data_IF_809432782092
#
_entry.id   IF_809432782092
#
_cell.length_a   1.000
_cell.length_b   1.000
_cell.length_c   1.000
_cell.angle_alpha   90.00
_cell.angle_beta   90.00
_cell.angle_gamma   90.00
#
_symmetry.space_group_name_H-M   'P 1'
#
loop_
_entity.id
_entity.type
_entity.pdbx_description
1 polymer ?
#
# COMPACT_ATOMS: atom_id res chain seq x y z
N UNK A 1 5.96 -61.67 28.42
CA UNK A 1 6.86 -60.33 29.24
C UNK A 1 6.19 -59.18 28.14
N UNK A 2 5.60 -58.37 29.01
CA UNK A 2 5.15 -56.94 28.58
C UNK A 2 6.13 -56.11 28.00
N UNK A 3 5.54 -55.47 27.21
CA UNK A 3 6.61 -53.85 26.42
C UNK A 3 6.60 -53.41 27.38
N UNK A 4 7.04 -52.44 27.90
CA UNK A 4 7.32 -50.94 28.62
C UNK A 4 7.12 -50.18 27.47
N UNK A 5 6.22 -48.87 28.08
CA UNK A 5 5.85 -48.02 27.09
C UNK A 5 6.58 -46.94 27.75
N UNK A 6 7.98 -46.43 27.06
CA UNK A 6 9.18 -45.41 26.79
C UNK A 6 8.28 -43.81 27.29
N UNK A 7 8.57 -43.44 28.64
CA UNK A 7 7.99 -42.34 28.84
C UNK A 7 8.65 -41.13 28.59
N UNK A 8 8.24 -39.55 27.78
CA UNK A 8 8.58 -38.67 27.25
C UNK A 8 9.12 -37.75 28.54
N UNK A 9 10.37 -36.91 28.30
CA UNK A 9 10.71 -36.44 29.46
C UNK A 9 10.29 -34.89 29.34
N UNK A 10 10.14 -34.66 30.73
CA UNK A 10 9.50 -32.92 31.11
C UNK A 10 10.11 -32.08 30.61
N UNK A 11 8.95 -31.20 30.10
CA UNK A 11 9.06 -29.70 29.68
C UNK A 11 9.54 -28.94 30.37
N UNK A 12 11.06 -28.03 30.40
CA UNK A 12 11.54 -27.10 31.39
C UNK A 12 10.30 -25.97 31.20
N UNK A 13 10.59 -25.23 33.20
CA UNK A 13 9.73 -24.56 33.06
C UNK A 13 9.70 -22.78 32.87
N UNK A 14 8.79 -22.15 32.31
CA UNK A 14 8.92 -20.88 31.72
C UNK A 14 9.18 -19.90 32.12
N UNK A 15 10.41 -19.34 32.39
CA UNK A 15 11.35 -18.25 33.24
C UNK A 15 11.03 -16.99 32.76
N UNK A 16 10.28 -16.55 34.21
CA UNK A 16 9.96 -15.20 33.67
C UNK A 16 10.76 -13.85 33.85
N UNK A 17 11.22 -13.71 32.96
CA UNK A 17 12.27 -12.30 32.59
C UNK A 17 11.73 -10.98 32.12
N UNK A 18 11.43 -10.21 33.31
CA UNK A 18 11.04 -8.88 33.42
C UNK A 18 12.24 -8.34 32.43
N UNK A 19 12.29 -7.89 31.35
CA UNK A 19 13.56 -6.90 30.68
C UNK A 19 12.90 -5.63 30.24
N UNK A 20 13.22 -5.10 30.95
CA UNK A 20 12.72 -3.53 29.76
C UNK A 20 13.87 -2.79 29.08
N UNK A 21 13.14 -2.57 27.71
CA UNK A 21 14.17 -1.60 27.03
C UNK A 21 14.31 -2.07 25.47
N UNK A 22 13.25 -1.95 24.50
CA UNK A 22 13.51 -0.81 23.66
C UNK A 22 11.98 -0.81 23.11
N UNK A 23 11.04 0.42 23.06
CA UNK A 23 10.55 1.40 22.21
C UNK A 23 11.20 2.62 21.50
N UNK A 24 10.85 2.68 20.67
CA UNK A 24 11.36 2.95 19.41
C UNK A 24 12.14 2.45 18.07
N UNK A 25 11.12 1.73 17.42
CA UNK A 25 11.07 1.84 15.78
C UNK A 25 9.60 1.47 15.18
N UNK A 26 8.58 1.82 15.47
CA UNK A 26 7.50 0.90 15.03
C UNK A 26 6.29 2.09 14.59
N UNK A 27 6.81 3.39 14.69
CA UNK A 27 5.64 4.69 14.51
C UNK A 27 5.76 5.19 12.67
N UNK A 28 6.36 4.47 12.39
CA UNK A 28 7.21 5.42 10.73
C UNK A 28 5.98 4.41 9.62
N UNK A 29 5.80 3.38 10.23
CA UNK A 29 5.46 2.25 9.10
C UNK A 29 3.60 2.00 9.14
N UNK A 30 2.80 3.01 9.60
CA UNK A 30 1.73 3.11 9.80
C UNK A 30 1.01 4.03 9.43
N UNK A 31 1.23 4.76 8.87
CA UNK A 31 1.38 5.91 7.71
C UNK A 31 1.00 5.77 6.51
N UNK A 32 1.59 4.57 5.76
CA UNK A 32 1.57 4.23 4.55
C UNK A 32 0.56 3.69 3.73
N UNK A 33 0.09 2.83 5.08
CA UNK A 33 -1.06 1.66 4.98
C UNK A 33 -2.35 1.93 4.94
N UNK A 34 -2.95 2.95 5.43
CA UNK A 34 -4.26 3.40 5.34
C UNK A 34 -4.93 3.40 4.26
N UNK A 35 -4.23 3.29 3.04
CA UNK A 35 -4.60 4.16 1.82
C UNK A 35 -4.68 2.56 0.48
N UNK A 36 -5.58 1.86 1.36
CA UNK A 36 -5.83 0.06 0.16
C UNK A 36 -7.29 0.30 0.36
N UNK A 37 -7.82 0.43 2.00
CA UNK A 37 -8.96 0.33 2.72
C UNK A 37 -9.92 2.07 2.66
N UNK A 38 -9.02 2.90 2.86
CA UNK A 38 -9.71 3.82 2.87
C UNK A 38 -9.08 5.17 1.90
N UNK A 39 -9.83 5.17 0.71
CA UNK A 39 -9.95 6.56 0.49
C UNK A 39 -9.07 7.50 0.18
N UNK A 40 -8.06 7.75 -0.14
CA UNK A 40 -7.21 9.18 -0.15
C UNK A 40 -8.31 10.55 -0.15
N UNK A 41 -8.64 10.63 1.72
CA UNK A 41 -9.58 11.95 1.62
C UNK A 41 -9.10 13.03 2.82
N UNK A 42 -7.58 12.54 3.28
CA UNK A 42 -6.68 13.09 4.51
C UNK A 42 -6.16 14.06 4.36
N UNK A 43 -5.55 14.70 3.33
CA UNK A 43 -4.63 15.34 2.66
C UNK A 43 -5.11 16.58 2.24
N UNK A 44 -6.10 16.78 2.41
CA UNK A 44 -6.67 18.66 1.90
C UNK A 44 -7.74 19.06 3.10
N UNK A 45 -7.52 19.24 4.42
CA UNK A 45 -7.55 20.25 5.01
C UNK A 45 -6.97 20.36 5.82
N UNK A 46 -6.15 22.39 5.43
CA UNK A 46 -5.51 23.13 5.74
C UNK A 46 -6.63 24.00 7.58
N UNK A 47 -5.97 23.73 8.78
CA UNK A 47 -6.66 24.19 9.72
C UNK A 47 -5.75 26.06 9.49
N UNK A 48 -6.71 26.69 8.66
CA UNK A 48 -6.52 28.34 8.60
C UNK A 48 -7.86 28.49 9.23
N UNK A 49 -8.01 28.84 10.51
CA UNK A 49 -9.02 29.34 10.92
C UNK A 49 -8.67 30.13 12.50
N UNK A 50 -8.85 31.26 12.46
CA UNK A 50 -8.42 32.01 13.78
C UNK A 50 -8.61 33.42 13.60
N UNK A 51 -9.99 34.43 13.91
CA UNK A 51 -10.07 35.37 14.66
C UNK A 51 -9.66 36.72 14.87
N UNK A 52 -10.37 37.62 14.63
CA UNK A 52 -11.25 38.99 14.52
C UNK A 52 -9.85 40.04 15.35
N UNK A 53 -10.35 40.81 14.35
CA UNK A 53 -10.93 41.81 15.01
C UNK A 53 -10.69 43.28 14.75
N UNK A 54 -12.15 43.58 14.15
CA UNK A 54 -12.51 45.03 14.12
C UNK A 54 -11.79 46.16 13.59
N UNK A 55 -11.46 47.32 13.00
CA UNK A 55 -11.98 48.66 13.25
C UNK A 55 -11.84 49.29 11.78
N UNK A 56 -12.67 50.48 12.14
CA UNK A 56 -12.72 51.09 10.67
C UNK A 56 -11.84 52.00 10.03
N UNK A 57 -12.21 53.45 8.88
CA UNK A 57 -11.21 53.70 8.04
C UNK A 57 -10.69 55.01 8.42
N UNK A 58 -9.55 55.54 7.48
CA UNK A 58 -9.39 56.70 7.31
C UNK A 58 -8.57 57.04 5.84
N UNK A 59 -9.23 57.73 5.06
CA UNK A 59 -8.91 57.93 3.53
C UNK A 59 -7.69 59.02 4.15
N UNK A 60 -7.08 59.28 2.63
CA UNK A 60 -6.08 59.96 2.60
C UNK A 60 -4.94 59.56 1.32
N UNK A 61 -5.21 60.01 0.26
CA UNK A 61 -4.71 60.87 -1.15
C UNK A 61 -3.20 60.50 -1.11
N UNK A 62 -3.62 59.75 -2.79
CA UNK A 62 -2.44 60.51 -3.72
C UNK A 62 -1.19 60.96 -2.97
N UNK A 63 -0.16 59.59 -3.76
CA UNK A 63 0.96 60.25 -5.04
C UNK A 63 1.40 59.10 -5.72
N UNK A 64 1.34 59.29 -7.18
CA UNK A 64 2.22 58.91 -7.99
C UNK A 64 3.52 59.03 -7.86
N UNK A 65 4.26 57.85 -7.86
CA UNK A 65 5.76 57.45 -8.16
C UNK A 65 5.98 56.42 -9.00
N UNK A 66 6.45 56.37 -10.38
CA UNK A 66 6.43 55.21 -11.30
C UNK A 66 7.62 54.67 -10.61
N UNK A 67 7.87 53.46 -10.18
CA UNK A 67 9.84 52.81 -10.06
C UNK A 67 9.43 51.30 -10.88
N UNK A 68 11.02 51.10 -11.56
CA UNK A 68 11.13 49.91 -12.24
C UNK A 68 10.69 48.47 -11.66
N UNK A 69 10.19 47.86 -12.53
CA UNK A 69 10.32 46.33 -11.79
C UNK A 69 9.83 45.42 -11.50
N UNK A 70 9.82 44.86 -10.32
CA UNK A 70 9.30 43.92 -9.34
C UNK A 70 9.64 42.83 -10.11
N UNK A 71 10.87 41.60 -9.94
CA UNK A 71 10.86 40.56 -10.72
C UNK A 71 9.43 40.00 -10.06
N UNK A 72 8.56 39.57 -11.02
CA UNK A 72 7.61 38.58 -11.34
C UNK A 72 7.89 37.27 -10.29
N UNK A 73 7.73 37.32 -9.22
CA UNK A 73 7.54 36.00 -8.10
C UNK A 73 6.58 34.88 -8.47
N UNK A 74 7.57 33.92 -9.78
CA UNK A 74 7.77 32.81 -10.04
C UNK A 74 6.87 31.91 -9.00
N UNK A 75 5.34 31.13 -8.89
CA UNK A 75 4.89 30.48 -8.06
C UNK A 75 6.06 29.46 -8.06
N UNK A 76 5.90 28.97 -6.68
CA UNK A 76 6.80 27.91 -6.75
C UNK A 76 5.83 26.64 -6.71
N UNK A 77 6.30 26.16 -7.40
CA UNK A 77 5.73 24.71 -7.76
C UNK A 77 5.79 24.09 -6.76
N UNK A 78 4.27 23.88 -6.63
CA UNK A 78 3.74 23.10 -5.44
C UNK A 78 3.93 21.68 -5.26
N UNK A 79 5.01 21.27 -4.26
CA UNK A 79 5.06 19.66 -4.44
C UNK A 79 4.04 18.47 -4.84
N UNK A 80 3.59 18.59 -6.31
CA UNK A 80 2.12 18.14 -6.73
C UNK A 80 2.99 16.54 -6.52
N UNK A 81 1.00 15.94 -6.16
CA UNK A 81 0.96 14.93 -5.46
C UNK A 81 1.35 13.69 -7.16
N UNK A 82 2.27 12.63 -7.28
CA UNK A 82 2.51 12.38 -8.36
C UNK A 82 1.36 11.93 -9.02
N UNK A 83 1.50 12.18 -10.60
CA UNK A 83 -0.01 11.98 -11.85
C UNK A 83 -0.30 10.70 -11.32
N UNK A 84 -1.88 10.79 -11.74
CA UNK A 84 -2.54 10.01 -11.63
C UNK A 84 -2.67 9.34 -13.04
N UNK A 85 -2.53 7.88 -12.73
CA UNK A 85 -2.87 7.23 -14.09
C UNK A 85 -4.43 6.72 -14.35
N UNK A 86 -5.11 7.69 -15.54
CA UNK A 86 -5.87 6.35 -15.44
C UNK A 86 -6.47 5.12 -16.34
N UNK A 87 -7.54 4.30 -16.04
CA UNK A 87 -7.67 2.73 -16.95
C UNK A 87 -6.99 2.53 -18.04
N UNK A 88 -6.80 1.58 -18.53
CA UNK A 88 -6.05 1.08 -20.08
C UNK A 88 -4.24 1.70 -19.92
N UNK A 89 -3.61 2.55 -19.15
CA UNK A 89 -2.27 3.17 -18.93
C UNK A 89 -1.32 1.48 -17.80
N UNK A 90 -0.10 2.48 -18.00
CA UNK A 90 0.36 1.78 -17.48
C UNK A 90 1.41 3.11 -16.26
N UNK A 91 1.52 2.38 -15.35
CA UNK A 91 2.27 2.87 -14.06
C UNK A 91 3.69 2.64 -13.33
N UNK A 92 4.61 3.89 -13.53
CA UNK A 92 6.01 3.40 -13.50
C UNK A 92 5.86 3.26 -11.76
N UNK A 93 6.95 1.87 -11.76
CA UNK A 93 7.25 2.12 -10.01
C UNK A 93 9.25 2.20 -10.39
N UNK A 94 9.74 2.69 -10.42
CA UNK A 94 11.05 3.63 -10.19
C UNK A 94 11.77 2.67 -9.30
N UNK A 95 11.69 2.81 -8.08
CA UNK A 95 11.78 2.57 -6.92
C UNK A 95 12.36 0.95 -6.76
N UNK A 96 11.09 0.41 -7.38
CA UNK A 96 11.17 -1.51 -7.59
C UNK A 96 11.58 -2.00 -9.06
N UNK A 97 11.85 -1.03 -9.56
CA UNK A 97 12.39 -1.25 -11.01
C UNK A 97 11.59 -2.03 -12.04
N UNK A 98 9.69 -1.74 -11.85
CA UNK A 98 8.61 -2.41 -12.78
C UNK A 98 7.47 -1.41 -12.77
N UNK A 99 6.58 -1.97 -13.95
CA UNK A 99 5.75 -0.75 -14.32
C UNK A 99 4.34 -1.93 -13.67
N UNK A 100 3.36 -1.52 -13.19
CA UNK A 100 2.26 -1.79 -13.13
C UNK A 100 1.36 -1.42 -14.33
N UNK A 101 0.05 -2.59 -14.85
CA UNK A 101 -1.05 -1.98 -15.67
C UNK A 101 -2.16 -1.53 -14.60
N UNK A 102 -2.52 -0.67 -15.14
CA UNK A 102 -3.84 0.08 -14.61
C UNK A 102 -5.46 -0.37 -15.54
N UNK A 103 -5.64 -1.28 -15.01
CA UNK A 103 -7.12 -2.22 -15.44
C UNK A 103 -7.90 -0.83 -15.79
N UNK A 104 -9.08 -1.01 -16.55
CA UNK A 104 -10.14 -0.26 -17.07
C UNK A 104 -10.82 -0.14 -15.92
N UNK A 105 -11.76 1.21 -15.08
CA UNK A 105 -12.25 1.18 -14.43
C UNK A 105 -11.35 1.72 -12.98
N UNK A 106 -10.19 1.77 -13.19
CA UNK A 106 -9.18 1.72 -12.19
C UNK A 106 -7.73 3.12 -11.93
N UNK A 107 -7.68 3.23 -11.15
CA UNK A 107 -6.84 4.60 -11.53
C UNK A 107 -5.46 4.27 -10.50
N UNK A 108 -4.23 4.42 -11.14
CA UNK A 108 -2.89 4.25 -10.53
C UNK A 108 -2.06 5.67 -10.04
N UNK A 109 -1.44 5.65 -8.96
CA UNK A 109 -0.73 6.51 -8.55
C UNK A 109 0.58 6.09 -8.10
N UNK A 110 1.57 6.68 -8.07
CA UNK A 110 3.00 6.28 -7.78
C UNK A 110 3.20 7.06 -5.97
N UNK A 111 3.98 6.22 -5.35
CA UNK A 111 3.90 6.94 -3.84
C UNK A 111 5.72 6.48 -3.79
N UNK A 112 6.04 6.84 -2.36
CA UNK A 112 7.41 7.17 -2.04
C UNK A 112 8.18 5.75 -2.14
N UNK A 113 7.26 4.44 -1.89
CA UNK A 113 7.72 3.27 -1.64
C UNK A 113 7.56 2.38 -2.63
N UNK A 114 7.08 2.57 -3.94
CA UNK A 114 5.99 2.07 -4.87
C UNK A 114 5.19 2.60 -5.73
N UNK A 115 4.11 1.87 -6.10
CA UNK A 115 2.99 2.16 -7.01
C UNK A 115 1.90 1.37 -6.19
N UNK A 116 0.47 1.91 -6.56
CA UNK A 116 -0.21 1.56 -6.63
C UNK A 116 -1.64 1.62 -7.59
N UNK A 117 -2.73 0.55 -7.41
CA UNK A 117 -3.44 0.77 -8.43
C UNK A 117 -4.96 0.26 -7.30
N UNK A 118 -6.08 1.48 -7.61
CA UNK A 118 -7.26 1.21 -6.98
C UNK A 118 -8.48 1.41 -7.62
N UNK A 119 -9.69 0.46 -7.40
CA UNK A 119 -10.65 0.58 -8.11
C UNK A 119 -11.41 1.33 -7.74
N UNK A 120 -12.08 2.18 -8.89
CA UNK A 120 -12.75 3.79 -8.99
C UNK A 120 -14.21 3.46 -8.21
N UNK A 121 -14.57 2.38 -8.20
CA UNK A 121 -15.45 1.80 -7.45
C UNK A 121 -15.68 1.44 -5.91
N UNK A 122 -16.31 2.78 -5.70
CA UNK A 122 -16.31 3.25 -3.46
C UNK A 122 -17.45 3.08 -3.32
N UNK A 123 -17.64 2.51 -1.81
CA UNK A 123 -18.88 2.74 -0.90
C UNK A 123 -18.46 2.30 0.04
N UNK A 124 -19.16 2.94 1.19
CA UNK A 124 -19.59 3.49 2.60
C UNK A 124 -19.01 2.01 3.12
N UNK A 125 -18.46 1.68 4.29
CA UNK A 125 -17.16 0.70 5.10
C UNK A 125 -18.52 0.07 5.69
N UNK A 126 -18.49 -1.35 5.81
CA UNK A 126 -19.69 -1.81 6.39
C UNK A 126 -19.43 -1.90 8.04
N UNK A 127 -18.40 -1.58 7.96
CA UNK A 127 -18.06 -2.05 10.02
C UNK A 127 -17.81 -0.12 10.13
N UNK A 128 -17.72 0.72 9.21
CA UNK A 128 -18.04 2.51 9.86
C UNK A 128 -18.02 3.01 8.43
N UNK A 129 -19.46 3.45 8.62
CA UNK A 129 -20.41 4.00 7.41
C UNK A 129 -19.36 5.14 7.53
N UNK A 130 -18.28 6.43 8.39
CA UNK A 130 -17.73 7.10 8.26
C UNK A 130 -16.98 7.47 7.32
N UNK A 131 -16.24 6.24 6.67
CA UNK A 131 -15.21 5.86 6.14
C UNK A 131 -15.65 5.81 4.63
N UNK A 132 -14.85 5.78 3.37
CA UNK A 132 -15.15 5.09 2.13
C UNK A 132 -14.14 4.15 2.05
N UNK A 133 -14.50 2.93 1.64
CA UNK A 133 -13.99 1.51 0.98
C UNK A 133 -13.88 1.75 -0.33
N UNK A 134 -13.18 0.90 -1.09
CA UNK A 134 -12.96 0.46 -2.31
C UNK A 134 -13.73 -0.98 -3.22
N UNK A 135 -13.52 -1.39 -4.12
CA UNK A 135 -13.75 -2.54 -4.63
C UNK A 135 -12.61 -3.21 -4.68
N UNK A 136 -11.43 -2.87 -4.88
CA UNK A 136 -10.20 -3.25 -4.69
C UNK A 136 -8.83 -2.29 -5.26
N UNK A 137 -7.80 -3.14 -4.92
CA UNK A 137 -6.63 -2.41 -4.68
C UNK A 137 -5.18 -3.25 -5.43
N UNK A 138 -4.31 -2.77 -5.73
CA UNK A 138 -2.86 -3.28 -5.36
C UNK A 138 -2.19 -2.71 -5.28
N UNK A 139 -0.53 -2.76 -4.68
CA UNK A 139 0.06 -2.35 -4.67
C UNK A 139 1.62 -2.66 -4.29
N UNK A 140 2.49 -2.16 -4.73
CA UNK A 140 4.19 -2.96 -4.65
C UNK A 140 4.74 -1.96 -3.40
N UNK A 141 5.53 -2.73 -2.86
CA UNK A 141 6.38 -1.95 -1.98
C UNK A 141 7.33 -3.25 -1.76
N UNK A 142 8.64 -2.79 -1.68
CA UNK A 142 10.40 -3.54 -0.83
C UNK A 142 9.73 -4.59 0.50
N UNK A 143 9.49 -5.93 0.46
CA UNK A 143 9.12 -6.82 1.80
C UNK A 143 9.79 -6.16 2.95
N UNK A 144 10.88 -5.82 3.19
CA UNK A 144 11.71 -5.26 4.64
C UNK A 144 10.35 -4.18 5.03
N UNK A 145 9.95 -3.29 4.19
CA UNK A 145 9.24 -1.63 4.26
C UNK A 145 8.08 -2.43 4.83
N UNK A 146 7.60 -3.41 4.74
CA UNK A 146 5.96 -4.26 4.91
C UNK A 146 6.69 -4.82 6.23
N UNK A 147 7.67 -4.69 6.69
CA UNK A 147 7.94 -6.00 8.23
C UNK A 147 7.76 -7.09 8.07
N UNK A 148 7.71 -7.46 6.23
CA UNK A 148 8.23 -9.10 6.17
C UNK A 148 9.54 -9.49 6.00
N UNK A 149 9.74 -10.47 6.69
CA UNK A 149 11.25 -10.98 6.54
C UNK A 149 11.02 -12.88 5.74
N UNK A 150 11.75 -12.91 4.56
CA UNK A 150 12.29 -14.19 4.31
C UNK A 150 13.16 -13.98 3.36
N UNK A 151 13.98 -15.65 3.25
CA UNK A 151 14.87 -15.37 2.31
C UNK A 151 15.07 -15.90 0.54
N UNK A 152 13.86 -16.74 0.46
CA UNK A 152 12.95 -16.40 -0.36
C UNK A 152 11.54 -16.05 -1.08
N UNK A 153 11.63 -16.31 -1.88
CA UNK A 153 10.05 -15.58 -2.59
C UNK A 153 8.84 -16.11 -1.79
N UNK A 154 8.93 -17.74 -1.79
CA UNK A 154 7.79 -18.54 -1.27
C UNK A 154 7.62 -18.04 0.49
N UNK A 155 8.89 -17.79 0.96
CA UNK A 155 8.79 -17.70 2.80
C UNK A 155 8.32 -16.18 2.80
N UNK A 156 8.64 -15.44 1.65
CA UNK A 156 8.51 -14.08 2.13
C UNK A 156 7.01 -13.96 1.77
N UNK A 157 5.75 -14.31 0.67
CA UNK A 157 5.07 -14.44 0.29
C UNK A 157 3.94 -14.76 1.36
N UNK A 158 4.46 -16.30 1.99
CA UNK A 158 3.64 -16.89 3.21
C UNK A 158 3.75 -16.20 4.19
N UNK A 159 4.79 -15.41 4.45
CA UNK A 159 4.80 -14.68 5.90
C UNK A 159 4.06 -13.28 5.64
N UNK A 160 3.66 -12.64 4.39
CA UNK A 160 2.77 -11.90 3.64
C UNK A 160 1.74 -11.40 4.33
N UNK A 161 1.25 -12.56 3.81
CA UNK A 161 -0.45 -12.78 3.10
C UNK A 161 -1.04 -12.39 4.62
N UNK A 162 -1.21 -12.69 5.67
CA UNK A 162 -1.70 -12.69 6.87
C UNK A 162 -1.72 -11.09 7.55
N UNK A 163 -0.79 -10.36 7.20
CA UNK A 163 -0.61 -9.08 7.58
C UNK A 163 -1.21 -8.27 6.24
N UNK A 164 -1.68 -8.71 4.47
CA UNK A 164 -1.79 -8.17 4.31
C UNK A 164 -3.48 -8.24 4.16
N UNK A 165 -4.05 -9.35 5.03
CA UNK A 165 -5.13 -10.00 5.19
C UNK A 165 -6.23 -8.81 6.35
N UNK A 166 -4.92 -8.41 6.87
CA UNK A 166 -5.11 -7.91 8.37
C UNK A 166 -5.69 -6.36 7.94
N UNK A 167 -4.51 -5.65 7.06
CA UNK A 167 -4.41 -4.38 6.54
C UNK A 167 -5.88 -4.61 5.64
N UNK A 168 -6.00 -5.08 4.65
CA UNK A 168 -6.93 -4.82 3.61
C UNK A 168 -8.63 -5.24 4.56
N UNK A 169 -8.54 -5.77 5.51
CA UNK A 169 -9.89 -6.36 5.78
C UNK A 169 -10.01 -6.68 7.09
N UNK A 170 -9.19 -6.75 7.59
CA UNK A 170 -8.93 -6.12 9.37
C UNK A 170 -9.91 -4.73 9.81
N UNK A 171 -9.67 -4.72 11.17
CA UNK A 171 -9.98 -3.55 11.59
C UNK A 171 -11.28 -3.24 11.72
N UNK A 172 -11.78 -2.37 12.13
CA UNK A 172 -13.33 -1.26 11.72
C UNK A 172 -13.95 -1.26 10.57
N UNK A 173 -13.42 -0.88 9.78
CA UNK A 173 -13.72 -0.98 8.31
C UNK A 173 -14.95 -2.14 7.80
N UNK A 174 -14.44 -3.47 8.18
CA UNK A 174 -14.95 -4.65 8.21
C UNK A 174 -15.85 -5.42 8.85
N UNK A 175 -15.27 -4.88 10.85
CA UNK A 175 -15.13 -5.96 11.45
C UNK A 175 -14.37 -6.74 12.01
N UNK A 176 -13.42 -7.08 11.30
CA UNK A 176 -12.59 -7.74 11.53
C UNK A 176 -12.72 -8.92 10.85
N UNK A 177 -11.64 -10.08 10.55
CA UNK A 177 -11.85 -11.17 9.92
C UNK A 177 -11.85 -11.86 10.94
N UNK A 178 -12.82 -13.25 10.55
CA UNK A 178 -13.31 -14.30 11.03
C UNK A 178 -12.78 -15.06 10.81
N UNK A 179 -12.84 -15.92 9.50
CA UNK A 179 -11.59 -17.02 9.11
C UNK A 179 -11.40 -16.40 7.60
N UNK A 180 -10.42 -17.49 7.28
CA UNK A 180 -9.54 -17.54 5.69
C UNK A 180 -9.59 -19.02 5.64
N UNK A 181 -9.67 -18.69 3.76
CA UNK A 181 -9.48 -20.07 3.29
C UNK A 181 -8.72 -19.94 2.08
N UNK A 182 -7.05 -20.80 2.28
CA UNK A 182 -6.13 -20.27 0.92
C UNK A 182 -6.88 -21.09 -0.04
N UNK A 183 -6.65 -20.36 -1.23
CA UNK A 183 -6.96 -20.32 -2.15
C UNK A 183 -6.09 -20.75 -3.43
N UNK A 184 -4.63 -20.23 -3.29
CA UNK A 184 -3.36 -21.18 -3.91
C UNK A 184 -2.38 -20.40 -3.01
N UNK A 185 -1.56 -21.61 -3.45
CA UNK A 185 0.02 -20.81 -2.81
C UNK A 185 1.00 -21.79 -3.61
N UNK A 186 1.75 -20.99 -4.78
CA UNK A 186 2.39 -21.51 -5.85
C UNK A 186 3.78 -20.32 -6.41
N UNK A 187 4.40 -21.50 -7.09
CA UNK A 187 5.37 -20.19 -7.69
C UNK A 187 4.78 -19.72 -8.97
N UNK A 188 5.19 -18.45 -9.02
CA UNK A 188 4.85 -17.35 -10.71
C UNK A 188 5.85 -16.88 -10.99
N UNK A 189 5.95 -16.80 -12.17
CA UNK A 189 6.93 -15.37 -12.78
C UNK A 189 5.83 -14.45 -13.16
N UNK A 190 6.70 -12.83 -12.44
CA UNK A 190 6.32 -11.84 -12.52
C UNK A 190 7.44 -11.27 -13.47
N UNK A 191 7.27 -9.68 -14.08
CA UNK A 191 8.72 -9.10 -14.50
C UNK A 191 9.65 -9.99 -15.24
N UNK A 192 9.73 -11.12 -15.29
CA UNK A 192 10.73 -12.35 -15.63
C UNK A 192 11.35 -13.08 -14.52
N UNK A 193 11.27 -11.94 -13.11
CA UNK A 193 11.78 -12.94 -12.12
C UNK A 193 10.59 -14.05 -11.26
N UNK A 194 11.54 -15.14 -11.30
CA UNK A 194 10.69 -16.80 -10.55
C UNK A 194 10.34 -16.05 -9.21
N UNK A 195 9.25 -15.98 -9.01
CA UNK A 195 8.35 -15.53 -7.52
C UNK A 195 7.86 -16.67 -6.84
N UNK A 196 6.81 -16.35 -5.77
CA UNK A 196 5.80 -17.32 -5.27
C UNK A 196 4.30 -16.37 -4.99
N UNK A 197 3.40 -16.50 -5.00
CA UNK A 197 2.36 -16.10 -4.78
C UNK A 197 1.26 -17.21 -3.92
N UNK A 198 0.89 -16.17 -2.43
CA UNK A 198 0.04 -17.26 -1.85
C UNK A 198 -1.17 -15.81 -1.62
N UNK A 199 -2.88 -17.00 -1.87
CA UNK A 199 -4.03 -15.84 -2.12
C UNK A 199 -4.91 -16.97 -1.02
N UNK A 200 -5.86 -16.00 -0.73
CA UNK A 200 -6.73 -16.42 0.66
C UNK A 200 -7.84 -15.61 -0.17
N UNK A 201 -9.23 -16.77 0.74
CA UNK A 201 -10.56 -15.95 0.91
C UNK A 201 -10.30 -14.99 2.49
N UNK A 202 -10.40 -14.40 2.74
CA UNK A 202 -11.25 -13.79 4.19
C UNK A 202 -12.12 -13.36 4.48
N UNK A 203 -12.73 -13.99 5.62
CA UNK A 203 -13.96 -13.94 5.87
C UNK A 203 -14.57 -13.04 6.63
N UNK A 204 -15.20 -11.60 7.11
CA UNK A 204 -15.14 -10.50 7.65
C UNK A 204 -16.42 -11.02 8.80
N UNK A 205 -16.48 -9.92 9.55
CA UNK A 205 -17.63 -10.11 10.23
C UNK A 205 -18.73 -9.53 9.91
N UNK A 206 -18.56 -8.22 9.33
CA UNK A 206 -19.68 -7.04 8.94
C UNK A 206 -19.32 -6.81 7.35
N UNK A 207 -19.74 -7.95 6.25
CA UNK A 207 -19.68 -7.79 5.37
C UNK A 207 -18.52 -7.75 4.43
N UNK A 208 -18.54 -7.47 2.86
CA UNK A 208 -17.30 -7.55 2.12
C UNK A 208 -16.95 -8.57 2.35
N UNK A 209 -16.28 -9.88 2.32
CA UNK A 209 -15.37 -11.18 2.36
C UNK A 209 -14.82 -10.27 1.35
N UNK A 210 -13.32 -10.64 1.21
CA UNK A 210 -12.16 -10.43 0.39
C UNK A 210 -11.32 -11.42 0.14
N UNK A 211 -11.10 -11.55 -1.29
CA UNK A 211 -9.60 -12.20 -2.12
C UNK A 211 -8.56 -11.04 -1.56
N UNK A 212 -7.73 -11.62 -0.66
CA UNK A 212 -6.03 -11.20 -0.62
C UNK A 212 -5.17 -12.30 -1.06
N UNK A 213 -4.05 -11.14 -1.64
CA UNK A 213 -3.21 -12.39 -2.40
C UNK A 213 -1.71 -11.57 -2.43
N UNK A 214 -0.40 -11.88 -1.53
CA UNK A 214 0.66 -11.76 -1.37
C UNK A 214 1.66 -12.32 -2.55
N UNK A 215 1.72 -11.69 -3.94
CA UNK A 215 2.90 -12.03 -4.53
C UNK A 215 4.47 -11.59 -4.16
N UNK A 216 5.73 -12.23 -4.17
CA UNK A 216 6.87 -11.96 -3.85
C UNK A 216 7.76 -12.31 -4.66
N UNK A 217 8.93 -11.17 -5.11
CA UNK A 217 9.91 -11.94 -6.10
C UNK A 217 10.71 -10.83 -6.10
N UNK A 218 11.92 -11.18 -6.37
CA UNK A 218 13.18 -10.47 -6.33
C UNK A 218 12.65 -9.18 -7.73
N UNK A 219 13.05 -8.00 -6.93
CA UNK A 219 12.84 -6.65 -7.11
C UNK A 219 13.82 -6.32 -8.27
N UNK A 220 13.64 -6.05 -9.39
CA UNK A 220 14.42 -5.71 -11.33
C UNK A 220 15.40 -4.54 -10.74
N UNK A 221 15.01 -3.57 -10.01
CA UNK A 221 16.11 -2.43 -9.52
C UNK A 221 17.05 -3.16 -8.59
N UNK A 222 16.73 -3.76 -7.56
CA UNK A 222 17.90 -4.62 -7.31
C UNK A 222 17.85 -6.43 -6.43
N UNK A 223 18.10 -7.13 -7.49
CA UNK A 223 17.64 -8.21 -7.15
C UNK A 223 18.07 -8.78 -5.70
N UNK A 224 19.32 -8.29 -5.10
CA UNK A 224 18.89 -8.75 -3.52
C UNK A 224 17.97 -8.15 -2.69
N UNK A 225 17.04 -7.45 -3.11
CA UNK A 225 15.39 -6.99 -2.41
C UNK A 225 14.55 -8.08 -2.65
N UNK A 226 13.74 -8.59 -1.75
CA UNK A 226 12.64 -8.82 -2.24
C UNK A 226 11.68 -7.61 -2.17
N UNK A 227 10.71 -7.79 -3.30
CA UNK A 227 9.24 -7.01 -3.51
C UNK A 227 8.35 -7.52 -3.18
N UNK A 228 7.08 -7.41 -3.05
CA UNK A 228 5.76 -7.82 -2.73
C UNK A 228 4.67 -6.57 -3.03
N UNK A 229 3.89 -7.35 -4.37
CA UNK A 229 2.79 -6.99 -4.26
C UNK A 229 1.24 -7.61 -3.95
N UNK A 230 0.80 -6.38 -3.19
CA UNK A 230 -0.42 -6.82 -1.85
C UNK A 230 -1.41 -6.83 -3.09
N UNK A 231 -2.71 -7.58 -2.94
CA UNK A 231 -3.80 -7.33 -3.33
C UNK A 231 -4.88 -7.47 -2.65
N UNK A 232 -5.79 -6.24 -2.58
CA UNK A 232 -7.34 -6.87 -2.12
C UNK A 232 -8.28 -6.76 -2.94
N UNK A 233 -9.38 -7.79 -2.57
CA UNK A 233 -10.49 -7.37 -4.03
C UNK A 233 -11.74 -8.53 -3.46
N UNK A 234 -12.75 -7.16 -3.11
CA UNK A 234 -14.31 -7.66 -2.37
C UNK A 234 -14.58 -9.18 -3.48
N UNK A 235 -15.10 -9.89 -2.43
CA UNK A 235 -15.74 -10.96 -2.90
C UNK A 235 -17.29 -10.25 -3.89
N UNK A 236 -17.11 -10.83 -4.90
CA UNK A 236 -17.95 -10.51 -6.18
C UNK A 236 -17.51 -9.66 -6.98
N UNK A 237 -15.95 -9.12 -6.94
CA UNK A 237 -15.17 -8.73 -8.40
C UNK A 237 -14.43 -10.56 -8.59
N UNK A 238 -14.17 -10.02 -9.97
CA UNK A 238 -13.78 -11.05 -10.71
C UNK A 238 -11.89 -11.19 -10.14
N UNK A 239 -11.65 -12.28 -9.65
CA UNK A 239 -10.23 -12.45 -9.33
C UNK A 239 -9.64 -12.21 -10.58
N UNK A 240 -10.20 -12.44 -12.18
CA UNK A 240 -8.80 -12.30 -12.94
C UNK A 240 -8.37 -11.26 -13.16
N UNK A 241 -8.60 -10.27 -12.64
CA UNK A 241 -7.82 -8.67 -12.12
C UNK A 241 -7.03 -8.69 -11.46
N UNK A 242 -6.79 -9.28 -10.32
CA UNK A 242 -5.59 -9.77 -9.78
C UNK A 242 -4.52 -10.12 -10.91
N UNK A 243 -5.08 -11.33 -11.40
CA UNK A 243 -3.96 -12.01 -12.44
C UNK A 243 -3.79 -11.39 -13.60
N UNK A 244 -4.64 -10.52 -14.44
CA UNK A 244 -4.61 -9.44 -15.56
C UNK A 244 -3.32 -8.48 -14.91
N UNK A 245 -3.36 -8.00 -13.72
CA UNK A 245 -2.61 -6.93 -13.20
C UNK A 245 -1.04 -7.99 -12.83
N UNK A 246 -1.40 -8.53 -12.23
CA UNK A 246 0.37 -9.54 -11.75
C UNK A 246 0.73 -10.05 -13.05
N UNK A 247 0.21 -10.66 -14.28
CA UNK A 247 0.96 -11.03 -15.82
C UNK A 247 1.37 -9.84 -16.43
N UNK A 248 0.39 -8.31 -16.16
CA UNK A 248 1.42 -7.51 -17.06
C UNK A 248 1.86 -6.18 -16.26
N UNK A 249 2.54 -6.98 -14.74
CA UNK A 249 3.83 -6.71 -14.42
C UNK A 249 4.81 -6.08 -15.27
N UNK A 250 5.88 -5.63 -15.32
CA UNK A 250 6.60 -5.91 -16.41
C UNK A 250 8.09 -5.06 -15.75
N UNK A 251 9.41 -5.09 -16.51
CA UNK A 251 10.34 -4.66 -15.85
C UNK A 251 10.47 -3.05 -16.31
N UNK A 252 10.42 -2.01 -15.87
CA UNK A 252 10.44 -0.67 -15.98
C UNK A 252 11.92 -0.59 -17.20
N UNK A 253 11.93 0.03 -17.97
CA UNK A 253 12.69 0.24 -18.66
C UNK A 253 13.47 1.86 -17.92
N UNK A 254 14.18 1.91 -17.45
CA UNK A 254 14.40 2.92 -17.00
C UNK A 254 14.82 4.42 -17.63
N UNK A 255 14.34 5.01 -17.82
CA UNK A 255 14.29 6.53 -18.51
C UNK A 255 15.56 6.60 -18.43
N UNK A 256 16.89 5.95 -19.42
CA UNK A 256 17.80 6.56 -19.99
C UNK A 256 17.43 8.17 -20.11
N UNK A 257 17.94 8.92 -19.80
CA UNK A 257 18.24 10.39 -20.32
C UNK A 257 19.33 10.25 -21.02
N UNK A 258 19.12 9.66 -22.52
CA UNK A 258 19.72 9.95 -23.53
C UNK A 258 19.69 11.59 -23.75
N UNK A 259 21.17 11.97 -23.60
CA UNK A 259 21.33 13.33 -24.31
C UNK A 259 22.31 12.87 -24.65
N UNK A 260 21.84 13.10 -26.55
CA UNK A 260 22.16 12.87 -27.71
C UNK A 260 22.66 14.43 -27.61
N UNK A 261 24.55 13.87 -27.60
CA UNK A 261 25.09 15.13 -27.93
C UNK A 261 25.13 15.54 -28.98
#
# INVERSE_FOLDING_TARGET
PPYAYGGYPPQPPAGNRRGLRTGIAVAAAAAVLACVGVGVYALAKDPGGGDRADSRPRQGQERRQEGPGDPQKSPSPDRSAAPKVRGGGTLPDPVNGISMPVPEGWTGQAFAIGAQVTSDKSYKCPGDTSKNCTAGGAYSAPARVLGTRGETAEAVAKADVAANAEESYGGNSYGGITSHQVLASRAVTVAGQKGYLVRWKAVTSKGADGYVESAAFPSPADPSRMLVVRFGLDVGQSTAVMDEILRGIKVSSGGGSGQDV
#
